data_IF_953444569861
#
_entry.id   IF_953444569861
#
_cell.length_a   1.000
_cell.length_b   1.000
_cell.length_c   1.000
_cell.angle_alpha   90.00
_cell.angle_beta   90.00
_cell.angle_gamma   90.00
#
_symmetry.space_group_name_H-M   'P 1'
#
loop_
_entity.id
_entity.type
_entity.pdbx_description
1 polymer ?
#
# COMPACT_ATOMS: atom_id res chain seq x y z
N UNK A 1 15.12 49.75 -24.80
CA UNK A 1 15.62 48.80 -26.65
C UNK A 1 16.33 47.79 -26.03
N UNK A 2 15.69 47.01 -25.97
CA UNK A 2 15.75 45.26 -25.72
C UNK A 2 14.63 44.34 -26.33
N UNK A 3 15.18 44.22 -27.79
CA UNK A 3 14.89 43.46 -28.04
C UNK A 3 15.20 42.71 -29.36
N UNK A 4 17.02 42.17 -28.99
CA UNK A 4 17.73 41.45 -29.69
C UNK A 4 18.33 40.67 -29.31
N UNK A 5 18.12 40.03 -28.01
CA UNK A 5 18.46 38.76 -27.82
C UNK A 5 17.99 37.39 -27.80
N UNK A 6 16.97 37.45 -28.37
CA UNK A 6 15.79 35.97 -28.54
C UNK A 6 16.20 35.15 -29.79
N UNK A 7 17.03 35.81 -31.16
CA UNK A 7 16.87 35.32 -32.31
C UNK A 7 17.85 34.58 -32.95
N UNK A 8 18.81 33.71 -32.23
CA UNK A 8 19.76 32.97 -32.71
C UNK A 8 19.93 31.49 -31.29
N UNK A 9 18.31 30.84 -30.89
CA UNK A 9 18.82 29.70 -30.81
C UNK A 9 19.10 29.12 -31.64
N UNK A 10 20.48 28.59 -31.63
CA UNK A 10 20.82 27.27 -33.06
C UNK A 10 20.21 25.95 -32.88
N UNK A 11 19.84 25.39 -34.08
CA UNK A 11 18.56 24.32 -33.96
C UNK A 11 18.97 23.22 -33.57
N UNK A 12 20.44 22.75 -32.88
CA UNK A 12 20.93 21.73 -31.91
C UNK A 12 20.40 21.97 -30.88
N UNK A 13 20.28 23.04 -30.23
CA UNK A 13 19.86 23.62 -28.19
C UNK A 13 18.61 23.02 -28.77
N UNK A 14 17.47 23.31 -29.76
CA UNK A 14 16.05 22.23 -30.23
C UNK A 14 16.10 21.24 -30.11
N UNK A 15 16.89 20.53 -30.68
CA UNK A 15 16.93 19.42 -31.11
C UNK A 15 17.46 18.92 -29.77
N UNK A 16 18.28 19.13 -28.93
CA UNK A 16 18.90 18.50 -28.03
C UNK A 16 17.89 18.41 -26.61
N UNK A 17 17.08 20.11 -26.55
CA UNK A 17 16.05 20.22 -25.70
C UNK A 17 14.81 19.05 -26.07
N UNK A 18 14.38 18.95 -27.57
CA UNK A 18 13.25 18.12 -27.66
C UNK A 18 13.87 16.37 -27.54
N UNK A 19 14.95 16.17 -27.78
CA UNK A 19 15.62 14.94 -27.48
C UNK A 19 15.87 14.32 -25.79
N UNK A 20 15.97 15.60 -24.74
CA UNK A 20 15.71 15.19 -23.48
C UNK A 20 14.47 15.52 -22.71
N UNK A 21 13.90 15.91 -23.74
CA UNK A 21 12.41 16.01 -23.18
C UNK A 21 11.11 14.61 -23.92
N UNK A 22 11.93 14.19 -25.29
CA UNK A 22 11.28 12.68 -25.38
C UNK A 22 11.37 11.60 -24.40
N UNK A 23 12.90 11.38 -24.44
CA UNK A 23 13.96 10.50 -23.18
C UNK A 23 12.82 10.94 -22.62
N UNK A 24 12.90 12.07 -21.69
CA UNK A 24 12.17 12.45 -20.14
C UNK A 24 10.73 11.77 -20.18
N UNK A 25 9.99 11.53 -21.13
CA UNK A 25 8.76 11.30 -21.93
C UNK A 25 8.81 9.70 -21.98
N UNK A 26 9.27 9.41 -22.38
CA UNK A 26 9.52 7.96 -22.55
C UNK A 26 9.83 7.16 -21.33
N UNK A 27 11.05 7.76 -20.73
CA UNK A 27 11.14 7.09 -19.02
C UNK A 27 10.20 6.88 -18.40
N UNK A 28 9.37 8.31 -17.92
CA UNK A 28 8.13 8.78 -17.30
C UNK A 28 7.26 7.13 -17.61
N UNK A 29 6.80 7.10 -18.79
CA UNK A 29 6.06 5.86 -19.74
C UNK A 29 6.26 4.63 -19.04
N UNK A 30 7.06 4.39 -18.97
CA UNK A 30 7.99 3.07 -19.02
C UNK A 30 8.13 3.35 -17.13
N UNK A 31 8.45 4.06 -16.27
CA UNK A 31 8.43 3.79 -14.98
C UNK A 31 6.81 3.49 -14.74
N UNK A 32 5.72 4.48 -15.38
CA UNK A 32 4.25 4.28 -14.99
C UNK A 32 3.80 2.87 -15.40
N UNK A 33 4.53 2.32 -16.43
CA UNK A 33 3.79 0.72 -16.92
C UNK A 33 4.37 0.22 -15.93
N UNK A 34 5.50 0.43 -15.53
CA UNK A 34 6.38 -1.05 -14.62
C UNK A 34 5.66 -0.93 -13.46
N UNK A 35 5.29 0.43 -12.55
CA UNK A 35 4.34 0.32 -11.11
C UNK A 35 3.01 0.14 -11.84
N UNK A 36 2.48 0.17 -12.79
CA UNK A 36 0.89 -0.38 -12.89
C UNK A 36 1.08 -1.53 -12.91
N UNK A 37 2.22 -2.37 -13.60
CA UNK A 37 2.20 -3.88 -13.38
C UNK A 37 2.76 -4.35 -11.59
N UNK A 38 2.92 -3.68 -11.23
CA UNK A 38 3.42 -4.11 -9.64
C UNK A 38 2.20 -3.70 -8.93
N UNK A 39 1.56 -2.51 -9.01
CA UNK A 39 0.59 -2.00 -8.92
C UNK A 39 -0.81 -3.25 -8.67
N UNK A 40 -1.09 -3.62 -10.07
CA UNK A 40 -1.94 -5.07 -10.57
C UNK A 40 -1.65 -6.32 -9.46
N UNK A 41 -0.36 -6.96 -9.46
CA UNK A 41 0.16 -8.03 -9.17
C UNK A 41 0.04 -7.92 -7.11
N UNK A 42 -0.18 -6.69 -6.94
CA UNK A 42 -0.09 -5.93 -5.25
C UNK A 42 -1.87 -6.56 -5.27
N UNK A 43 -2.49 -5.76 -6.03
CA UNK A 43 -4.38 -5.96 -6.16
C UNK A 43 -5.05 -7.30 -6.31
N UNK A 44 -3.91 -8.08 -6.89
CA UNK A 44 -4.70 -9.31 -7.18
C UNK A 44 -4.33 -10.41 -6.28
N UNK A 45 -2.91 -10.10 -4.79
CA UNK A 45 -2.62 -10.78 -4.24
C UNK A 45 -3.74 -10.24 -2.71
N UNK A 46 -4.10 -9.09 -2.57
CA UNK A 46 -4.67 -8.68 -1.92
C UNK A 46 -6.40 -9.41 -1.70
N UNK A 47 -7.13 -9.51 -0.07
CA UNK A 47 -8.60 -9.56 -0.42
C UNK A 47 -9.57 -8.42 -0.96
N UNK A 48 -10.58 -9.32 -1.20
CA UNK A 48 -11.49 -8.39 -1.99
C UNK A 48 -11.65 -6.82 -1.15
N UNK A 49 -11.87 -5.81 -1.84
CA UNK A 49 -12.29 -4.71 -1.40
C UNK A 49 -13.16 -4.75 0.00
N UNK A 50 -14.10 -5.12 -0.24
CA UNK A 50 -15.48 -5.42 0.69
C UNK A 50 -15.15 -5.93 1.99
N UNK A 51 -13.88 -6.57 1.98
CA UNK A 51 -13.24 -7.48 3.43
C UNK A 51 -12.42 -6.27 3.67
N UNK A 52 -11.98 -5.59 2.97
CA UNK A 52 -10.71 -4.32 3.67
C UNK A 52 -11.72 -3.61 4.25
N UNK A 53 -12.97 -3.06 3.70
CA UNK A 53 -13.78 -2.06 4.05
C UNK A 53 -15.07 -2.48 5.54
N UNK A 54 -14.95 -3.59 5.55
CA UNK A 54 -15.25 -3.80 7.01
C UNK A 54 -14.21 -3.97 7.95
N UNK A 55 -13.21 -4.08 7.79
CA UNK A 55 -12.07 -3.77 9.16
C UNK A 55 -11.91 -1.96 8.86
N UNK A 56 -12.56 -1.21 7.92
CA UNK A 56 -12.05 -0.12 8.00
C UNK A 56 -13.30 1.11 9.00
N UNK A 57 -14.41 0.16 9.69
CA UNK A 57 -15.93 0.51 9.83
C UNK A 57 -15.74 -0.22 11.53
N UNK A 58 -16.09 -0.94 11.75
CA UNK A 58 -15.75 -2.04 12.54
C UNK A 58 -14.69 -2.49 13.50
N UNK A 59 -13.87 -1.69 13.86
CA UNK A 59 -12.57 -1.84 15.01
C UNK A 59 -12.57 -2.07 16.15
N UNK A 60 -13.35 -3.35 16.66
CA UNK A 60 -12.99 -3.72 18.02
C UNK A 60 -12.12 -4.65 18.16
N UNK A 61 -10.65 -4.66 18.13
CA UNK A 61 -9.84 -6.05 18.29
C UNK A 61 -9.67 -6.21 20.04
N UNK A 62 -10.11 -5.98 20.29
CA UNK A 62 -10.32 -5.93 21.70
C UNK A 62 -10.86 -7.58 22.28
N UNK A 63 -11.69 -7.74 21.44
CA UNK A 63 -12.69 -8.89 21.38
C UNK A 63 -12.04 -10.07 20.59
N UNK A 64 -12.58 -11.11 20.24
CA UNK A 64 -12.18 -11.69 18.84
C UNK A 64 -12.00 -11.18 17.85
N UNK A 65 -10.96 -11.38 17.26
CA UNK A 65 -11.15 -11.04 15.43
C UNK A 65 -10.64 -12.22 15.03
N UNK A 66 -10.64 -11.95 13.28
CA UNK A 66 -9.98 -12.49 12.51
C UNK A 66 -8.69 -11.66 11.60
N UNK A 67 -7.53 -12.48 11.99
CA UNK A 67 -5.99 -11.48 11.56
C UNK A 67 -5.85 -12.02 10.35
N UNK A 68 -6.37 -12.69 9.51
CA UNK A 68 -6.29 -13.43 8.05
C UNK A 68 -6.06 -12.19 7.51
N UNK A 69 -6.38 -11.47 7.29
CA UNK A 69 -6.34 -10.26 5.87
C UNK A 69 -5.26 -9.82 6.37
N UNK A 70 -4.97 -9.11 7.92
CA UNK A 70 -3.21 -8.61 8.21
C UNK A 70 -2.19 -9.54 7.61
N UNK A 71 -1.78 -10.59 7.98
CA UNK A 71 -1.54 -11.64 7.20
C UNK A 71 -1.40 -11.51 5.70
N UNK A 72 -2.35 -11.55 4.79
CA UNK A 72 -2.14 -11.20 3.74
C UNK A 72 -1.62 -10.10 3.24
N UNK A 73 -1.95 -8.64 3.76
CA UNK A 73 -1.22 -7.70 3.43
C UNK A 73 -0.38 -7.46 3.83
N UNK A 74 0.43 -8.37 4.66
CA UNK A 74 2.31 -8.35 5.24
C UNK A 74 2.81 -9.54 3.96
N UNK A 75 2.20 -10.51 3.37
CA UNK A 75 2.52 -11.21 2.54
C UNK A 75 2.28 -10.89 1.10
N UNK A 76 1.20 -9.45 0.76
CA UNK A 76 1.55 -8.99 -0.74
C UNK A 76 2.32 -8.01 -0.72
N UNK A 77 2.62 -7.14 0.73
CA UNK A 77 3.35 -6.23 0.59
C UNK A 77 4.89 -6.42 1.02
N UNK A 78 5.45 -7.34 1.16
CA UNK A 78 6.51 -7.90 1.16
C UNK A 78 7.09 -8.88 0.23
N UNK A 79 6.29 -9.25 -0.82
CA UNK A 79 6.88 -9.72 -2.44
C UNK A 79 6.89 -8.54 -3.00
N UNK A 80 6.45 -7.38 -3.01
CA UNK A 80 6.46 -6.05 -3.75
C UNK A 80 7.87 -5.85 -3.59
N UNK A 81 8.66 -5.55 -2.23
CA UNK A 81 9.25 -5.25 -1.47
C UNK A 81 10.33 -5.79 -1.94
N UNK A 82 10.34 -7.41 -1.68
CA UNK A 82 11.57 -8.32 -1.68
C UNK A 82 11.82 -8.87 -3.28
N UNK A 83 10.98 -8.58 -3.76
CA UNK A 83 11.24 -9.23 -5.52
C UNK A 83 11.10 -7.50 -6.30
N UNK A 84 12.39 -7.35 -7.17
CA UNK A 84 12.99 -6.75 -7.42
C UNK A 84 11.95 -6.61 -9.24
N UNK A 85 11.53 -6.98 -9.42
CA UNK A 85 10.64 -6.99 -10.94
C UNK A 85 9.46 -6.97 -10.39
N UNK A 86 8.97 -7.04 -9.39
CA UNK A 86 7.71 -6.00 -8.68
C UNK A 86 7.63 -4.78 -7.75
N UNK A 87 8.99 -4.59 -7.32
CA UNK A 87 9.23 -3.29 -6.68
C UNK A 87 8.38 -1.87 -7.72
N UNK A 88 8.39 -0.96 -6.55
CA UNK A 88 7.55 -0.02 -7.35
C UNK A 88 8.65 0.95 -7.60
N UNK A 89 9.22 1.90 -8.88
CA UNK A 89 10.43 2.39 -9.10
C UNK A 89 10.28 3.80 -8.65
N UNK A 90 8.62 4.37 -8.77
CA UNK A 90 8.15 5.53 -7.83
C UNK A 90 8.58 5.51 -6.57
N UNK A 91 9.23 6.48 -6.18
CA UNK A 91 10.01 6.45 -4.72
C UNK A 91 8.80 6.32 -3.35
N UNK A 92 7.66 7.56 -3.73
CA UNK A 92 6.44 7.57 -2.89
C UNK A 92 5.86 6.67 -2.67
N UNK A 93 5.38 5.78 -3.62
CA UNK A 93 4.55 4.34 -3.80
C UNK A 93 5.61 3.42 -2.81
N UNK A 94 7.13 3.21 -3.11
CA UNK A 94 7.67 2.34 -2.83
C UNK A 94 8.04 2.66 -1.07
N UNK A 95 7.85 4.08 -0.78
CA UNK A 95 8.21 4.37 1.11
C UNK A 95 7.22 3.89 1.68
N UNK A 96 5.88 3.80 1.18
CA UNK A 96 4.74 3.59 1.44
C UNK A 96 4.06 2.03 1.88
N UNK A 97 4.93 1.55 0.20
CA UNK A 97 4.38 -0.50 0.42
C UNK A 97 5.47 -0.93 1.70
N UNK A 98 6.56 -0.08 1.96
CA UNK A 98 7.57 -0.40 2.94
C UNK A 98 6.73 0.23 4.29
N UNK A 99 6.42 1.12 4.69
CA UNK A 99 5.81 1.69 5.93
C UNK A 99 4.29 0.20 6.10
N UNK A 100 3.20 0.48 5.10
CA UNK A 100 2.44 -0.58 5.34
C UNK A 100 3.05 -1.81 5.43
N UNK A 101 4.24 -2.42 4.80
CA UNK A 101 4.82 -3.55 5.34
C UNK A 101 5.44 -3.75 6.76
N UNK A 102 5.61 -2.95 7.33
CA UNK A 102 6.73 -3.32 8.99
C UNK A 102 4.98 -2.73 9.49
N UNK A 103 4.33 -1.89 9.23
CA UNK A 103 3.29 -1.69 10.58
C UNK A 103 2.40 -3.37 10.27
N UNK A 104 2.32 -3.91 9.39
CA UNK A 104 1.68 -5.27 8.89
C UNK A 104 2.76 -6.11 9.89
N UNK A 105 3.71 -5.73 9.83
CA UNK A 105 4.57 -7.55 10.79
C UNK A 105 4.57 -6.87 12.24
N UNK A 106 4.45 -5.49 12.29
CA UNK A 106 4.45 -5.21 14.15
C UNK A 106 3.64 -5.47 14.85
N UNK A 107 1.87 -5.63 13.80
CA UNK A 107 0.21 -6.22 14.34
C UNK A 107 0.48 -7.29 13.95
N UNK A 108 1.11 -8.33 13.21
CA UNK A 108 1.66 -9.83 13.08
C UNK A 108 2.28 -10.18 14.62
N UNK A 109 3.15 -9.34 14.81
CA UNK A 109 3.91 -10.03 15.74
C UNK A 109 3.61 -9.85 17.26
N UNK A 110 2.65 -9.01 17.59
CA UNK A 110 1.74 -8.70 18.63
C UNK A 110 0.56 -9.60 18.45
N UNK A 111 0.16 -10.20 17.66
CA UNK A 111 -0.97 -11.47 17.74
C UNK A 111 -0.13 -12.41 17.46
N UNK A 112 1.06 -12.76 17.60
CA UNK A 112 2.07 -14.12 17.81
C UNK A 112 2.26 -13.96 19.24
N UNK A 113 2.57 -12.83 20.24
CA UNK A 113 3.28 -12.97 21.19
C UNK A 113 2.05 -12.85 21.93
N UNK A 114 0.61 -12.00 21.89
CA UNK A 114 -0.45 -11.48 22.81
C UNK A 114 -1.61 -11.90 22.79
N UNK A 115 -1.81 -12.77 21.95
CA UNK A 115 -2.90 -13.70 20.99
C UNK A 115 -2.24 -14.91 21.30
N UNK A 116 -4.21 -15.76 21.35
CA UNK A 116 -4.36 -17.37 21.21
C UNK A 116 -5.33 -17.35 20.07
N UNK A 117 -5.15 -18.34 19.12
CA UNK A 117 -6.50 -18.96 18.62
C UNK A 117 -7.43 -19.40 19.40
N UNK A 118 -8.89 -19.43 18.90
CA UNK A 118 -10.35 -19.28 19.41
C UNK A 118 -10.95 -20.62 18.32
N UNK A 119 -10.67 -20.50 17.07
CA UNK A 119 -10.70 -21.47 16.18
C UNK A 119 -11.18 -20.87 14.93
N UNK A 120 -11.62 -21.08 13.78
CA UNK A 120 -11.58 -20.25 12.40
C UNK A 120 -11.26 -19.12 11.87
N UNK A 121 -9.62 -19.12 12.71
CA UNK A 121 -9.07 -18.62 12.14
C UNK A 121 -8.81 -17.31 12.90
N UNK A 122 -9.86 -17.26 14.28
CA UNK A 122 -9.90 -15.96 15.22
C UNK A 122 -8.89 -15.73 16.22
N UNK A 123 -8.69 -14.82 16.86
CA UNK A 123 -7.11 -14.68 17.93
C UNK A 123 -8.37 -13.54 18.98
N UNK A 124 -8.01 -13.92 20.13
CA UNK A 124 -8.26 -13.11 21.17
C UNK A 124 -6.68 -12.82 22.49
N UNK A 125 -6.75 -12.05 22.38
CA UNK A 125 -5.80 -11.25 23.61
C UNK A 125 -5.41 -12.45 24.91
N UNK A 126 -4.78 -12.73 25.14
CA UNK A 126 -4.01 -13.54 26.18
C UNK A 126 -3.72 -12.72 27.36
N UNK A 127 -4.53 -13.12 28.28
CA UNK A 127 -4.65 -12.90 29.55
C UNK A 127 -3.37 -12.77 30.61
N UNK A 128 -2.71 -12.12 31.36
CA UNK A 128 -1.50 -12.29 31.83
C UNK A 128 -2.12 -13.59 33.33
N UNK A 129 -3.66 -13.17 33.69
CA UNK A 129 -4.34 -13.45 35.14
C UNK A 129 -5.81 -13.44 34.52
N UNK A 130 -6.38 -14.44 35.36
CA UNK A 130 -8.09 -14.59 34.75
C UNK A 130 -8.52 -13.08 35.62
N UNK A 131 -8.92 -12.65 34.41
CA UNK A 131 -9.84 -11.15 34.72
C UNK A 131 -8.88 -9.96 34.53
N UNK A 132 -7.85 -10.28 33.50
CA UNK A 132 -6.97 -9.05 33.40
C UNK A 132 -7.29 -7.92 32.72
N UNK A 133 -8.57 -6.94 32.99
CA UNK A 133 -9.08 -5.92 31.37
C UNK A 133 -7.92 -5.60 30.97
N UNK A 134 -7.05 -4.84 32.14
CA UNK A 134 -5.70 -4.09 31.45
C UNK A 134 -4.84 -4.38 30.22
N UNK A 135 -4.61 -5.97 30.10
CA UNK A 135 -3.54 -5.96 29.39
C UNK A 135 -4.84 -6.56 27.97
N UNK A 136 -5.66 -6.80 27.82
CA UNK A 136 -6.48 -6.73 26.80
C UNK A 136 -7.09 -5.29 26.50
N UNK A 137 -7.00 -4.03 27.28
CA UNK A 137 -7.20 -3.01 26.73
C UNK A 137 -5.87 -2.19 26.03
N UNK A 138 -4.65 -2.36 26.80
CA UNK A 138 -3.81 -1.80 26.09
C UNK A 138 -3.59 -2.62 24.77
N UNK A 139 -3.79 -4.05 25.12
CA UNK A 139 -3.35 -4.90 23.45
C UNK A 139 -4.42 -4.38 22.43
N UNK A 140 -5.76 -4.87 22.94
CA UNK A 140 -6.92 -4.45 21.86
C UNK A 140 -6.35 -2.78 21.29
N UNK A 141 -6.01 -1.66 22.08
CA UNK A 141 -5.75 -0.51 21.53
C UNK A 141 -4.75 -0.54 20.61
N UNK A 142 -3.31 -1.25 20.80
CA UNK A 142 -2.36 -1.32 20.32
C UNK A 142 -2.62 -2.24 18.70
N UNK A 143 -3.40 -2.70 18.93
CA UNK A 143 -4.06 -3.74 17.64
C UNK A 143 -4.82 -2.82 16.81
N UNK A 144 -6.06 -2.03 17.60
CA UNK A 144 -6.48 -0.60 16.94
C UNK A 144 -6.12 0.19 16.06
N UNK A 145 -4.93 0.55 17.26
CA UNK A 145 -4.45 1.70 16.43
C UNK A 145 -3.47 1.36 15.00
N UNK A 146 -3.13 0.20 15.60
CA UNK A 146 -1.83 -0.29 14.40
C UNK A 146 -2.58 -0.52 13.51
N UNK A 147 -3.71 -1.32 13.23
CA UNK A 147 -4.79 -1.44 11.90
C UNK A 147 -5.00 -0.36 11.19
N UNK A 148 -5.39 0.96 12.29
CA UNK A 148 -5.64 1.69 11.62
C UNK A 148 -4.77 3.22 10.95
N UNK A 149 -3.72 3.04 11.65
CA UNK A 149 -2.40 3.37 10.28
C UNK A 149 -2.31 2.60 9.46
N UNK A 150 -2.60 1.10 9.59
CA UNK A 150 -2.46 0.22 8.38
C UNK A 150 -3.23 0.91 6.61
N UNK A 151 -4.48 0.62 7.55
CA UNK A 151 -5.55 1.14 6.57
C UNK A 151 -5.64 3.09 6.17
N UNK A 152 -4.71 3.98 6.77
CA UNK A 152 -4.44 4.99 6.78
C UNK A 152 -3.38 5.43 5.48
N UNK A 153 -2.28 4.62 5.42
CA UNK A 153 -1.48 4.52 5.00
C UNK A 153 -1.30 3.88 3.48
N UNK A 154 -2.10 2.34 3.43
CA UNK A 154 -2.63 1.82 2.15
C UNK A 154 -4.18 2.93 1.35
N UNK A 155 -4.72 3.13 2.11
CA UNK A 155 -5.53 4.48 1.54
C UNK A 155 -4.42 5.75 0.89
N UNK A 156 -3.61 6.26 1.60
CA UNK A 156 -3.19 7.32 0.86
C UNK A 156 -2.09 6.57 -0.33
N UNK A 157 -1.71 5.48 -0.24
CA UNK A 157 -0.87 4.93 -1.37
C UNK A 157 -1.47 4.44 -2.39
N UNK A 158 -3.07 4.12 -2.43
CA UNK A 158 -3.63 4.38 -3.51
C UNK A 158 -4.31 5.53 -4.33
N UNK A 159 -4.59 6.75 -3.41
CA UNK A 159 -4.20 7.87 -3.80
C UNK A 159 -3.41 8.08 -4.03
N UNK A 160 -2.20 7.74 -3.94
CA UNK A 160 -1.25 8.97 -4.55
C UNK A 160 -0.60 7.80 -6.07
N UNK A 161 -0.98 6.73 -6.28
CA UNK A 161 -1.06 5.61 -7.11
C UNK A 161 -2.23 6.10 -8.71
N UNK A 162 -3.36 6.69 -8.18
CA UNK A 162 -4.34 7.40 -8.63
C UNK A 162 -3.61 8.54 -9.24
N UNK A 163 -3.47 9.68 -8.27
CA UNK A 163 -2.58 10.77 -8.68
C UNK A 163 -1.71 10.92 -9.75
N UNK A 164 -0.76 9.93 -9.65
CA UNK A 164 0.36 9.38 -10.56
C UNK A 164 -0.04 9.02 -11.83
N UNK A 165 -1.24 8.18 -12.15
CA UNK A 165 -1.90 7.78 -12.98
C UNK A 165 -1.62 6.31 -13.34
N UNK A 166 -1.06 5.69 -12.34
CA UNK A 166 -0.42 4.41 -12.52
C UNK A 166 -2.10 3.25 -12.23
N UNK A 167 -2.88 4.16 -11.67
CA UNK A 167 -4.14 2.95 -11.77
C UNK A 167 -4.73 2.99 -13.52
N UNK A 168 -4.54 1.79 -14.19
CA UNK A 168 -5.43 1.80 -15.28
C UNK A 168 -6.83 1.43 -14.93
N UNK A 169 -7.45 2.19 -15.46
CA UNK A 169 -9.42 2.01 -15.29
C UNK A 169 -9.02 0.07 -15.34
N UNK A 170 -9.84 -0.39 -14.59
CA UNK A 170 -10.27 -1.81 -14.39
C UNK A 170 -11.59 -1.36 -15.17
N UNK A 171 -11.00 -1.79 -16.70
CA UNK A 171 -12.38 -1.90 -17.75
C UNK A 171 -13.52 -2.69 -16.49
N UNK A 172 -14.64 -2.51 -15.90
CA UNK A 172 -15.70 -2.92 -15.45
C UNK A 172 -16.30 -3.96 -16.45
N UNK A 173 -15.86 -5.10 -17.02
CA UNK A 173 -16.04 -5.93 -17.45
C UNK A 173 -17.18 -6.75 -16.83
N UNK A 174 -17.65 -6.75 -15.30
CA UNK A 174 -18.22 -7.56 -14.76
C UNK A 174 -19.68 -7.23 -14.66
N UNK A 175 -19.93 -6.54 -15.51
CA UNK A 175 -21.62 -6.53 -16.31
C UNK A 175 -21.93 -7.61 -17.08
N UNK A 176 -21.90 -9.30 -16.75
CA UNK A 176 -22.24 -10.19 -17.24
C UNK A 176 -22.10 -11.64 -16.77
N UNK A 177 -22.60 -11.67 -15.26
CA UNK A 177 -22.89 -13.41 -15.52
C UNK A 177 -24.42 -13.01 -14.67
#
# INVERSE_FOLDING_TARGET
MFKAILEIIPEAVIAIVGFFVGTWKEKRSLTKNEDSKSLESLLDSLPSFSTIEFYYVEKNLIDSFNSNIFHQFNDAFSRVISDPTSAFIDKELQDLAVEINVLSKDFINCIIIDTFPTGNGEQTIRRTKLGDDYDDLKTGNFLNETATKIFEKYKLFLSSAKRKGIVQKRNDNSKKI
#
